data_IF_737960877800
#
_entry.id   IF_737960877800
#
_cell.length_a   1.000
_cell.length_b   1.000
_cell.length_c   1.000
_cell.angle_alpha   90.00
_cell.angle_beta   90.00
_cell.angle_gamma   90.00
#
_symmetry.space_group_name_H-M   'P 1'
#
loop_
_entity.id
_entity.type
_entity.pdbx_description
1 polymer ?
#
# COMPACT_ATOMS: atom_id res chain seq x y z
N UNK A 1 -15.73 -2.71 3.91
CA UNK A 1 -15.45 -2.64 2.49
C UNK A 1 -14.98 -4.05 1.69
N UNK A 2 -15.16 -4.34 0.85
CA UNK A 2 -14.37 -5.36 -0.23
C UNK A 2 -12.96 -4.48 -0.83
N UNK A 3 -12.04 -5.15 -1.07
CA UNK A 3 -11.21 -3.96 -1.92
C UNK A 3 -11.36 -4.27 -3.09
N UNK A 4 -11.23 -3.04 -3.60
CA UNK A 4 -11.68 -2.55 -5.13
C UNK A 4 -10.54 -3.31 -5.94
N UNK A 5 -11.02 -3.53 -7.19
CA UNK A 5 -10.08 -4.46 -8.18
C UNK A 5 -9.39 -3.16 -8.84
N UNK A 6 -8.38 -3.59 -9.45
CA UNK A 6 -7.71 -2.77 -10.21
C UNK A 6 -6.56 -3.35 -10.49
N UNK A 7 -5.98 -2.75 -12.11
CA UNK A 7 -4.73 -3.40 -13.09
C UNK A 7 -3.92 -2.12 -12.87
N UNK A 8 -3.06 -1.65 -12.56
CA UNK A 8 -1.91 -1.03 -12.46
C UNK A 8 -0.68 -0.83 -13.30
N UNK A 9 0.26 -0.09 -13.62
CA UNK A 9 1.62 -0.38 -14.00
C UNK A 9 2.78 -0.38 -12.58
N UNK A 10 3.09 -1.10 -12.64
CA UNK A 10 3.94 -1.28 -11.43
C UNK A 10 5.34 -0.86 -12.32
N UNK A 11 6.51 -0.39 -10.75
CA UNK A 11 7.66 -0.08 -12.02
C UNK A 11 8.53 -1.05 -12.06
N UNK A 12 8.24 -1.96 -12.38
CA UNK A 12 9.40 -3.10 -12.86
C UNK A 12 8.35 -3.24 -14.39
N UNK A 13 7.94 -2.38 -14.90
CA UNK A 13 7.37 -2.21 -16.67
C UNK A 13 6.03 -3.54 -16.58
N UNK A 14 5.47 -4.10 -15.49
CA UNK A 14 4.05 -4.74 -15.58
C UNK A 14 3.22 -4.26 -15.20
N UNK A 15 1.87 -5.05 -15.58
CA UNK A 15 0.67 -4.62 -15.13
C UNK A 15 0.35 -5.81 -14.13
N UNK A 16 -0.20 -5.11 -13.07
CA UNK A 16 -0.23 -5.81 -11.59
C UNK A 16 -1.86 -6.16 -10.91
N UNK A 17 -2.25 -7.01 -11.07
CA UNK A 17 -3.96 -6.72 -10.75
C UNK A 17 -3.57 -7.01 -9.40
N UNK A 18 -4.86 -6.77 -8.73
CA UNK A 18 -5.49 -7.16 -6.90
C UNK A 18 -5.10 -8.67 -6.69
N UNK A 19 -5.67 -9.35 -7.66
CA UNK A 19 -5.72 -11.11 -7.81
C UNK A 19 -4.38 -11.39 -7.69
N UNK A 20 -3.62 -10.75 -8.74
CA UNK A 20 -1.76 -11.04 -9.13
C UNK A 20 -1.18 -10.96 -7.38
N UNK A 21 -1.76 -9.82 -7.12
CA UNK A 21 -1.01 -9.90 -5.95
C UNK A 21 -1.49 -9.82 -3.89
N UNK A 22 -2.69 -11.21 -4.59
CA UNK A 22 -3.51 -11.32 -3.26
C UNK A 22 -2.99 -12.25 -2.52
N UNK A 23 -2.34 -11.97 -1.10
CA UNK A 23 -1.80 -13.46 -0.15
C UNK A 23 -2.68 -14.40 -0.03
N UNK A 24 -1.91 -15.02 0.41
CA UNK A 24 -3.17 -16.08 1.12
C UNK A 24 -3.70 -16.27 2.58
N UNK A 25 -3.28 -15.37 3.10
CA UNK A 25 -3.44 -15.28 4.46
C UNK A 25 -4.03 -13.61 4.65
N UNK A 26 -3.59 -12.75 4.04
CA UNK A 26 -3.60 -11.37 4.25
C UNK A 26 -3.16 -10.50 3.04
N UNK A 27 -4.00 -9.46 2.44
CA UNK A 27 -3.46 -8.73 0.75
C UNK A 27 -2.86 -7.16 2.02
N UNK A 28 -2.15 -6.45 1.96
CA UNK A 28 -2.10 -5.13 2.59
C UNK A 28 -1.70 -4.50 0.79
N UNK A 29 -2.62 -3.30 1.10
CA UNK A 29 -2.67 -2.09 -0.01
C UNK A 29 -2.55 -1.01 0.98
N UNK A 30 -1.30 -0.12 -0.01
CA UNK A 30 -0.62 1.31 0.87
C UNK A 30 -0.57 2.31 0.26
N UNK A 31 -1.08 3.34 0.17
CA UNK A 31 -1.24 4.65 -0.45
C UNK A 31 -0.29 5.01 -0.28
N UNK A 32 0.90 5.16 -1.21
CA UNK A 32 2.07 5.97 -0.71
C UNK A 32 2.59 6.95 -1.82
N UNK A 33 3.24 7.46 -1.55
CA UNK A 33 4.14 8.33 -2.52
C UNK A 33 5.83 8.52 -2.51
N UNK A 34 6.64 9.34 -3.12
CA UNK A 34 8.12 9.91 -2.96
C UNK A 34 8.74 10.32 -1.90
N UNK A 35 7.41 11.69 -1.82
CA UNK A 35 8.17 12.93 -1.49
C UNK A 35 7.71 13.13 -0.07
N UNK A 36 6.92 12.77 0.21
CA UNK A 36 5.98 12.83 1.97
C UNK A 36 6.89 12.25 2.34
N UNK A 37 7.18 13.43 3.98
CA UNK A 37 8.03 13.08 5.59
C UNK A 37 7.68 11.90 5.80
N UNK A 38 6.45 11.64 5.63
CA UNK A 38 5.75 10.74 6.58
C UNK A 38 5.88 9.26 5.63
N UNK A 39 5.76 9.21 4.62
CA UNK A 39 6.29 7.81 3.87
C UNK A 39 7.86 7.52 4.04
N UNK A 40 8.83 8.41 3.46
CA UNK A 40 9.89 8.37 3.99
C UNK A 40 10.46 7.47 5.51
N UNK A 41 9.86 8.00 6.09
CA UNK A 41 9.87 7.70 7.80
C UNK A 41 9.53 6.22 7.74
N UNK A 42 8.39 6.29 7.24
CA UNK A 42 7.55 4.19 7.12
C UNK A 42 8.25 3.32 6.19
N UNK A 43 8.80 3.50 4.96
CA UNK A 43 8.78 2.83 4.16
C UNK A 43 10.15 1.42 4.76
N UNK A 44 10.71 2.01 5.63
CA UNK A 44 11.53 0.87 6.37
C UNK A 44 10.96 -0.35 6.83
N UNK A 45 10.32 0.27 8.04
CA UNK A 45 9.38 -0.59 8.59
C UNK A 45 7.85 -1.09 7.72
N UNK A 46 7.51 -0.39 6.45
CA UNK A 46 6.55 -1.62 5.30
C UNK A 46 7.47 -2.19 4.79
N UNK A 47 8.81 -1.90 4.27
CA UNK A 47 9.82 -3.47 3.96
C UNK A 47 10.09 -4.41 4.86
N UNK A 48 10.44 -4.01 5.87
CA UNK A 48 10.37 -5.19 7.19
C UNK A 48 9.35 -6.04 7.17
N UNK A 49 7.90 -5.52 7.17
CA UNK A 49 6.82 -6.07 6.97
C UNK A 49 6.25 -6.91 5.97
N UNK A 50 6.98 -6.32 5.07
CA UNK A 50 6.92 -7.38 3.61
C UNK A 50 8.25 -8.53 4.01
N UNK A 51 8.70 -8.54 3.92
CA UNK A 51 9.61 -9.56 4.09
C UNK A 51 9.57 -10.44 5.07
N UNK A 52 9.10 -9.89 6.13
CA UNK A 52 8.80 -11.13 7.16
C UNK A 52 8.26 -11.89 7.40
N UNK A 53 6.60 -11.21 6.51
CA UNK A 53 5.21 -11.83 6.41
C UNK A 53 4.70 -12.42 4.97
N UNK A 54 5.71 -12.33 3.79
CA UNK A 54 5.61 -13.30 2.46
C UNK A 54 5.68 -14.40 2.78
N UNK A 55 6.04 -14.73 3.75
CA UNK A 55 6.38 -16.46 3.58
C UNK A 55 5.10 -16.66 4.77
N UNK A 56 4.55 -15.89 5.38
CA UNK A 56 3.50 -16.48 6.33
C UNK A 56 1.81 -16.11 5.12
N UNK A 57 2.53 -16.16 3.81
CA UNK A 57 1.32 -16.08 2.80
C UNK A 57 0.51 -14.68 2.92
N UNK A 58 1.51 -13.52 3.22
CA UNK A 58 0.67 -12.15 3.36
C UNK A 58 1.56 -11.41 1.81
N UNK A 59 0.47 -10.96 1.22
CA UNK A 59 0.50 -10.21 -0.51
C UNK A 59 1.40 -8.49 -0.16
N UNK A 60 1.41 -7.86 -0.46
CA UNK A 60 1.87 -6.45 -0.25
C UNK A 60 1.63 -5.39 -2.03
N UNK A 61 1.19 -4.70 -1.76
CA UNK A 61 1.80 -3.37 -2.94
C UNK A 61 1.16 -1.95 -2.33
N UNK A 62 1.84 -1.19 -2.85
CA UNK A 62 1.78 0.04 -2.76
C UNK A 62 1.78 0.93 -3.99
N UNK A 63 0.53 1.27 -3.87
CA UNK A 63 0.04 2.53 -4.60
C UNK A 63 0.30 3.91 -4.71
N UNK A 64 1.02 4.76 -6.00
CA UNK A 64 1.31 6.03 -5.75
C UNK A 64 -0.26 6.92 -6.70
N UNK A 65 -0.94 7.56 -6.33
CA UNK A 65 -1.78 8.32 -7.11
C UNK A 65 -1.91 9.45 -7.17
N UNK A 66 -0.42 10.38 -6.43
CA UNK A 66 -0.44 11.26 -6.49
C UNK A 66 -0.41 12.52 -7.86
N UNK A 67 -0.70 13.73 -8.09
CA UNK A 67 -0.68 14.52 -9.35
C UNK A 67 0.87 14.57 -9.75
N UNK A 68 1.15 14.43 -10.84
CA UNK A 68 2.78 14.00 -10.93
C UNK A 68 3.04 15.73 -11.64
N UNK A 69 2.39 16.19 -12.07
CA UNK A 69 2.12 17.75 -12.68
C UNK A 69 2.44 18.22 -12.00
N UNK A 70 1.69 18.74 -10.82
CA UNK A 70 1.91 19.34 -9.34
C UNK A 70 3.31 19.27 -8.67
N UNK A 71 3.44 17.97 -8.48
CA UNK A 71 4.37 17.12 -7.61
C UNK A 71 5.37 15.95 -8.55
N UNK A 72 6.45 16.62 -9.46
CA UNK A 72 7.16 15.69 -10.02
C UNK A 72 8.11 14.21 -9.28
N UNK A 73 8.80 14.63 -8.04
CA UNK A 73 8.89 13.52 -7.44
C UNK A 73 8.16 12.43 -6.87
N UNK A 74 6.74 12.99 -7.50
CA UNK A 74 5.95 11.45 -7.92
C UNK A 74 5.52 10.69 -9.38
N UNK A 75 6.75 11.51 -10.23
CA UNK A 75 6.40 10.95 -11.39
C UNK A 75 6.55 9.69 -11.27
N UNK A 76 6.73 8.48 -12.45
CA UNK A 76 6.78 7.35 -12.51
C UNK A 76 8.06 7.08 -12.81
N UNK A 77 8.62 7.71 -13.21
CA UNK A 77 10.02 7.64 -13.75
C UNK A 77 11.12 8.07 -12.25
N UNK A 78 10.51 8.73 -11.80
CA UNK A 78 11.16 9.05 -9.67
C UNK A 78 10.63 7.99 -9.15
N UNK A 79 9.45 7.24 -9.38
CA UNK A 79 9.33 5.94 -8.50
C UNK A 79 10.07 5.22 -9.02
N UNK A 80 10.21 4.47 -9.68
CA UNK A 80 11.63 3.60 -10.51
C UNK A 80 12.80 3.80 -9.76
N UNK A 81 13.17 4.82 -9.50
CA UNK A 81 14.30 5.29 -9.22
C UNK A 81 14.07 4.98 -7.89
N UNK A 82 13.03 5.43 -6.42
CA UNK A 82 13.07 5.52 -5.75
C UNK A 82 12.88 3.71 -5.18
N UNK A 83 12.14 3.14 -6.04
CA UNK A 83 11.90 1.82 -5.96
C UNK A 83 13.21 0.46 -5.88
N UNK A 84 13.94 1.01 -6.79
CA UNK A 84 15.64 0.17 -6.83
C UNK A 84 16.26 1.10 -5.96
N UNK A 85 16.39 2.20 -5.20
CA UNK A 85 17.17 3.00 -4.68
C UNK A 85 17.06 1.94 -3.29
N UNK A 86 15.43 1.81 -2.47
CA UNK A 86 14.78 1.07 -1.27
C UNK A 86 14.97 -0.09 -1.40
N UNK A 87 15.37 -0.77 -2.87
CA UNK A 87 14.79 -2.01 -3.10
C UNK A 87 13.74 -2.81 -2.63
N UNK A 88 12.39 -1.84 -3.01
CA UNK A 88 11.14 -2.25 -2.18
C UNK A 88 10.91 -3.93 -2.96
N UNK A 89 10.27 -4.75 -2.05
CA UNK A 89 10.25 -6.15 -1.56
C UNK A 89 8.79 -6.41 -2.48
N UNK A 90 7.94 -5.36 -2.71
CA UNK A 90 6.56 -5.20 -3.01
C UNK A 90 6.33 -4.68 -4.19
N UNK A 91 5.16 -4.82 -5.05
CA UNK A 91 4.85 -3.94 -6.15
C UNK A 91 4.46 -2.32 -5.47
N UNK A 92 5.02 -1.84 -6.59
CA UNK A 92 4.67 -0.39 -6.11
C UNK A 92 4.45 0.20 -7.66
N UNK A 93 2.99 0.59 -7.44
CA UNK A 93 1.76 0.97 -8.67
C UNK A 93 1.95 2.18 -8.44
N UNK A 94 1.54 2.94 -9.94
CA UNK A 94 0.99 4.15 -10.51
C UNK A 94 -0.16 4.64 -10.72
N UNK A 95 -1.01 4.46 -9.94
CA UNK A 95 -2.47 5.05 -10.21
C UNK A 95 -3.03 6.70 -10.99
N UNK A 96 -2.45 6.95 -12.23
CA UNK A 96 -2.30 7.96 -12.82
C UNK A 96 -3.74 8.51 -13.17
N UNK A 97 -4.82 7.89 -12.91
CA UNK A 97 -6.58 8.59 -12.82
C UNK A 97 -6.76 8.73 -11.49
N UNK A 98 -5.93 8.51 -10.55
CA UNK A 98 -6.72 8.24 -8.88
C UNK A 98 -8.18 7.90 -8.69
N UNK A 99 -8.38 6.53 -9.70
CA UNK A 99 -9.89 6.27 -9.93
C UNK A 99 -9.65 5.44 -8.66
N UNK A 100 -8.48 4.35 -8.38
CA UNK A 100 -8.11 3.27 -7.18
C UNK A 100 -8.26 3.94 -6.02
N UNK A 101 -7.23 5.23 -5.50
CA UNK A 101 -7.36 6.23 -4.45
C UNK A 101 -9.10 6.43 -4.08
N UNK A 102 -9.75 6.85 -5.56
CA UNK A 102 -11.18 7.19 -4.78
C UNK A 102 -12.07 5.97 -4.34
N UNK A 103 -11.70 4.57 -5.06
CA UNK A 103 -12.11 3.12 -5.40
C UNK A 103 -11.88 2.83 -3.27
N UNK A 104 -11.12 2.79 -2.88
CA UNK A 104 -10.41 2.87 -1.95
C UNK A 104 -10.93 4.04 -0.43
N UNK A 105 -11.39 4.83 -1.35
CA UNK A 105 -11.20 6.12 -0.09
C UNK A 105 -10.07 6.58 0.55
N UNK A 106 -9.24 6.30 -0.59
CA UNK A 106 -7.81 6.91 0.48
C UNK A 106 -7.66 8.30 0.45
N UNK A 107 -7.02 8.97 1.38
CA UNK A 107 -7.00 10.31 1.91
C UNK A 107 -6.20 10.72 1.93
N UNK A 108 -4.58 9.97 2.68
CA UNK A 108 -3.23 10.49 2.85
C UNK A 108 -2.37 9.52 2.17
N UNK A 109 -1.34 10.04 2.59
CA UNK A 109 -0.08 8.77 2.61
C UNK A 109 0.87 9.26 3.47
N UNK A 110 1.48 8.03 3.93
CA UNK A 110 1.15 7.07 4.17
C UNK A 110 0.02 6.65 4.51
N UNK A 111 -1.21 5.26 4.00
CA UNK A 111 -2.15 5.35 4.31
C UNK A 111 -2.47 3.46 4.42
N UNK A 112 -2.69 2.83 5.09
CA UNK A 112 -3.14 1.10 4.63
C UNK A 112 -4.57 1.01 4.51
N UNK A 113 -4.84 -0.26 3.68
CA UNK A 113 -5.84 -0.95 3.80
C UNK A 113 -4.93 -2.43 4.11
N UNK A 114 -5.31 -3.25 4.88
CA UNK A 114 -5.18 -4.15 4.63
C UNK A 114 -6.64 -5.28 4.78
N UNK A 115 -6.44 -6.19 4.28
CA UNK A 115 -7.56 -7.20 3.87
C UNK A 115 -7.27 -8.48 4.61
N UNK A 116 -8.59 -9.42 4.81
CA UNK A 116 -8.18 -10.54 4.96
C UNK A 116 -8.28 -11.11 3.64
N UNK A 117 -8.45 -13.14 3.70
CA UNK A 117 -8.07 -13.70 2.57
C UNK A 117 -9.04 -13.71 2.18
N UNK A 118 -10.57 -13.07 2.48
CA UNK A 118 -11.56 -12.86 1.67
C UNK A 118 -11.26 -11.51 1.27
N UNK A 119 -10.58 -11.06 1.14
CA UNK A 119 -10.42 -9.24 0.34
C UNK A 119 -11.65 -8.50 1.47
N UNK A 120 -11.86 -8.53 2.73
CA UNK A 120 -12.77 -7.75 3.08
C UNK A 120 -11.34 -7.12 4.22
N UNK A 121 -11.84 -5.49 3.94
CA UNK A 121 -11.45 -4.69 5.34
C UNK A 121 -10.95 -5.28 6.48
N UNK A 122 -9.85 -5.71 6.98
CA UNK A 122 -9.52 -6.56 7.97
C UNK A 122 -9.21 -4.79 9.33
N UNK A 123 -8.09 -4.22 8.44
CA UNK A 123 -7.42 -2.69 9.11
C UNK A 123 -7.43 -1.91 8.00
N UNK A 124 -7.07 -0.35 8.60
CA UNK A 124 -7.22 0.81 7.69
C UNK A 124 -6.19 1.56 8.71
N UNK A 125 -5.55 2.57 8.58
CA UNK A 125 -4.89 3.62 8.84
C UNK A 125 -3.54 3.62 8.94
N UNK A 126 -2.64 3.82 9.99
CA UNK A 126 -1.44 4.11 10.33
C UNK A 126 -0.28 3.30 10.66
N UNK A 127 0.80 3.29 10.38
CA UNK A 127 1.99 2.08 9.75
C UNK A 127 2.26 1.38 10.87
N UNK A 128 1.99 2.52 12.30
CA UNK A 128 2.66 1.81 13.99
C UNK A 128 1.96 0.33 13.61
N UNK A 129 0.31 -0.22 13.29
CA UNK A 129 -0.92 -1.22 13.38
C UNK A 129 -0.34 -1.46 13.17
N UNK A 130 0.09 -2.00 11.83
CA UNK A 130 0.49 -3.21 10.86
C UNK A 130 1.25 -4.60 11.28
N UNK A 131 1.89 -4.58 11.98
CA UNK A 131 2.47 -5.91 12.39
C UNK A 131 1.39 -6.45 13.66
N UNK A 132 0.63 -5.57 14.44
CA UNK A 132 -0.48 -6.07 15.17
C UNK A 132 -1.08 -6.92 14.62
N UNK A 133 -1.66 -6.27 13.36
CA UNK A 133 -2.99 -6.82 12.41
C UNK A 133 -2.78 -8.03 11.70
N UNK A 134 -1.46 -7.96 11.27
CA UNK A 134 -0.56 -9.16 10.12
C UNK A 134 -0.76 -10.74 11.30
N UNK A 135 -0.15 -10.21 12.34
CA UNK A 135 0.09 -11.16 13.57
C UNK A 135 -0.94 -11.45 14.11
N UNK A 136 -2.13 -10.92 14.28
CA UNK A 136 -3.90 -11.40 14.01
C UNK A 136 -4.28 -12.13 13.16
N UNK A 137 -3.83 -11.48 11.80
CA UNK A 137 -4.87 -12.27 10.84
C UNK A 137 -3.81 -13.55 9.84
N UNK A 138 -3.03 -13.81 10.55
CA UNK A 138 -1.66 -14.92 10.01
C UNK A 138 -2.03 -16.04 11.04
N UNK A 139 -2.67 -15.84 12.40
CA UNK A 139 -3.02 -16.89 13.12
C UNK A 139 -4.99 -17.11 13.13
N UNK A 140 -4.85 -16.33 12.08
CA UNK A 140 -6.61 -16.52 11.92
C UNK A 140 -7.80 -16.25 12.71
N UNK A 141 -7.33 -14.70 13.58
CA UNK A 141 -7.91 -14.36 14.42
C UNK A 141 -8.82 -12.96 13.90
N UNK A 142 -9.40 -12.37 14.62
CA UNK A 142 -10.12 -10.51 13.94
C UNK A 142 -9.21 -9.78 14.42
N UNK A 143 -9.27 -8.80 13.82
CA UNK A 143 -8.16 -7.71 13.95
C UNK A 143 -8.72 -6.77 15.56
N UNK A 144 -8.13 -6.67 16.67
CA UNK A 144 -8.50 -6.31 17.76
C UNK A 144 -8.57 -4.54 17.09
N UNK A 145 -7.70 -3.85 16.52
CA UNK A 145 -7.78 -2.27 16.46
C UNK A 145 -7.76 -2.40 15.10
N UNK A 146 -9.62 -2.35 14.32
CA UNK A 146 -9.49 -2.55 12.84
C UNK A 146 -9.27 -1.11 12.34
N UNK A 147 -9.66 0.14 12.90
CA UNK A 147 -9.29 1.36 12.75
C UNK A 147 -8.23 1.97 13.22
N UNK A 148 -6.96 2.84 12.30
CA UNK A 148 -6.59 4.07 13.40
C UNK A 148 -6.89 5.51 12.49
N UNK A 149 -6.23 6.53 12.65
CA UNK A 149 -6.13 7.52 12.10
C UNK A 149 -5.15 7.89 11.07
N UNK A 150 -5.10 7.60 9.91
CA UNK A 150 -3.71 7.79 9.18
C UNK A 150 -3.36 9.17 9.29
N UNK A 151 -1.52 9.31 9.57
CA UNK A 151 -1.13 10.40 9.74
C UNK A 151 -0.25 10.62 8.62
N UNK A 152 -0.32 11.86 7.87
CA UNK A 152 0.56 11.80 6.63
C UNK A 152 -0.05 13.30 5.89
N UNK A 153 0.92 13.33 4.71
CA UNK A 153 0.26 14.76 3.81
C UNK A 153 -0.64 13.72 3.20
N UNK A 154 -1.76 14.77 2.94
CA UNK A 154 -2.93 14.43 1.53
C UNK A 154 -2.26 13.46 0.77
N UNK A 155 -3.42 12.83 0.20
CA UNK A 155 -3.09 12.50 -1.68
C UNK A 155 -3.49 14.14 -2.13
N UNK A 156 -2.54 13.84 -3.33
CA UNK A 156 -2.22 15.28 -4.14
C UNK A 156 -3.32 14.75 -5.86
N UNK A 157 -4.74 15.24 -4.91
CA UNK A 157 -5.85 15.65 -6.65
C UNK A 157 -5.28 16.05 -7.48
N UNK A 158 -5.71 15.77 -8.99
CA UNK A 158 -5.91 16.70 -10.37
C UNK A 158 -7.21 17.40 -9.90
#
# INVERSE_FOLDING_TARGET
MKAASFELLGTDGKGHTLDSLKGAAATIIVFSCNHCPYVVKAEDALIAACNDYTAKGVGMAAINSNDSDGYPEDSYENMIVRAAAKKFPFAYLRDESQAVAKAYGATHTPQLFVFDRDLNLAYTGAVEKLRDALDELVAGRAVRTAETHAIGCTIKWK
#
